data_IF_873713825557
#
_entry.id   IF_873713825557
#
_cell.length_a   1.000
_cell.length_b   1.000
_cell.length_c   1.000
_cell.angle_alpha   90.00
_cell.angle_beta   90.00
_cell.angle_gamma   90.00
#
_symmetry.space_group_name_H-M   'P 1'
#
loop_
_entity.id
_entity.type
_entity.pdbx_description
1 polymer ?
#
# COMPACT_ATOMS: atom_id res chain seq x y z
N UNK A 1 8.88 1.56 -16.80
CA UNK A 1 7.82 2.44 -16.42
C UNK A 1 7.39 2.25 -14.91
N UNK A 2 7.34 3.25 -13.71
CA UNK A 2 6.84 2.82 -12.46
C UNK A 2 6.10 2.83 -12.04
N UNK A 3 5.74 2.34 -10.44
CA UNK A 3 4.44 2.91 -10.06
C UNK A 3 4.84 4.00 -8.98
N UNK A 4 4.37 4.86 -9.37
CA UNK A 4 4.30 6.40 -8.75
C UNK A 4 3.38 6.55 -7.56
N UNK A 5 3.75 6.83 -6.40
CA UNK A 5 2.89 7.07 -5.34
C UNK A 5 3.05 8.19 -4.26
N UNK A 6 1.67 8.50 -4.49
CA UNK A 6 1.50 9.77 -3.63
C UNK A 6 0.68 10.21 -2.33
N UNK A 7 1.26 10.54 -1.46
CA UNK A 7 0.77 10.23 -0.37
C UNK A 7 -0.09 11.67 0.30
N UNK A 8 -1.19 11.72 1.01
CA UNK A 8 -2.04 13.40 1.18
C UNK A 8 -3.15 12.48 2.77
N UNK A 9 -2.77 13.87 3.46
CA UNK A 9 -3.55 13.46 4.74
C UNK A 9 -5.11 13.84 4.32
N UNK A 10 -6.12 12.85 5.05
CA UNK A 10 -7.77 12.52 4.89
C UNK A 10 -8.24 14.65 4.55
N UNK A 11 -8.74 14.90 3.74
CA UNK A 11 -9.58 15.80 3.47
C UNK A 11 -8.28 16.92 3.18
N UNK A 12 -6.96 16.62 3.08
CA UNK A 12 -6.23 17.92 2.39
C UNK A 12 -5.62 17.27 0.80
N UNK A 13 -5.84 18.13 0.04
CA UNK A 13 -5.54 18.43 -1.21
C UNK A 13 -3.87 18.28 -1.44
N UNK A 14 -3.30 19.16 -0.77
CA UNK A 14 -1.64 18.78 -0.67
C UNK A 14 -1.57 17.76 -0.28
N UNK A 15 -0.40 17.26 -1.11
CA UNK A 15 0.49 16.00 -1.42
C UNK A 15 1.76 16.42 0.00
N UNK A 16 1.96 15.29 0.97
CA UNK A 16 2.74 15.52 1.72
C UNK A 16 3.96 14.61 1.93
N UNK A 17 3.49 13.54 0.94
CA UNK A 17 4.48 12.56 0.58
C UNK A 17 4.72 11.97 -0.78
N UNK A 18 5.79 11.28 -1.14
CA UNK A 18 5.87 10.56 -2.50
C UNK A 18 7.01 9.88 -2.67
N UNK A 19 7.05 8.77 -3.33
CA UNK A 19 7.79 7.91 -4.01
C UNK A 19 7.30 7.21 -5.23
N UNK A 20 8.37 6.53 -5.78
CA UNK A 20 8.39 5.93 -6.75
C UNK A 20 8.82 4.26 -6.42
N UNK A 21 8.18 3.32 -7.16
CA UNK A 21 8.53 1.65 -7.06
C UNK A 21 9.34 1.34 -8.30
N UNK A 22 10.48 0.76 -8.96
CA UNK A 22 11.12 0.53 -10.01
C UNK A 22 10.52 -0.84 -10.46
N UNK A 23 10.39 -1.32 -11.72
CA UNK A 23 10.42 -2.73 -12.24
C UNK A 23 11.19 -3.90 -11.36
N UNK A 24 10.31 -4.58 -10.73
CA UNK A 24 11.33 -5.13 -9.80
C UNK A 24 11.23 -5.11 -8.22
N UNK A 25 11.32 -3.77 -7.69
CA UNK A 25 11.50 -3.52 -6.69
C UNK A 25 10.15 -3.92 -5.72
N UNK A 26 10.13 -3.47 -4.58
CA UNK A 26 9.62 -4.12 -3.49
C UNK A 26 9.45 -2.20 -2.56
N UNK A 27 8.27 -1.64 -2.48
CA UNK A 27 8.25 -0.93 -1.08
C UNK A 27 7.02 -1.09 0.33
N UNK A 28 7.66 -0.73 1.40
CA UNK A 28 6.66 -1.34 2.16
C UNK A 28 6.26 0.02 3.43
N UNK A 29 5.05 0.02 3.33
CA UNK A 29 4.44 0.74 4.61
C UNK A 29 3.62 0.14 5.87
N UNK A 30 4.29 0.79 6.87
CA UNK A 30 3.46 0.61 8.23
C UNK A 30 1.96 1.25 8.20
N UNK A 31 0.97 0.12 8.50
CA UNK A 31 -0.32 0.87 8.75
C UNK A 31 -0.92 0.29 9.87
N UNK A 32 -1.82 0.58 10.19
CA UNK A 32 -2.43 -0.21 11.81
C UNK A 32 -3.89 -0.36 11.64
N UNK A 33 -4.08 -1.81 11.48
CA UNK A 33 -5.51 -2.35 11.55
C UNK A 33 -6.66 -1.78 12.37
N UNK A 34 -8.16 -1.81 12.14
CA UNK A 34 -9.42 -1.53 12.47
C UNK A 34 -9.15 -1.73 14.36
N UNK A 35 -8.58 -3.54 14.91
CA UNK A 35 -8.06 -4.00 15.94
C UNK A 35 -7.18 -3.20 16.42
N UNK A 36 -6.11 -2.33 16.01
CA UNK A 36 -5.26 -1.84 16.57
C UNK A 36 -3.91 -2.19 16.20
N UNK A 37 -3.66 -3.54 15.47
CA UNK A 37 -2.55 -4.30 15.37
C UNK A 37 -1.76 -3.66 14.11
N UNK A 38 -0.44 -4.11 14.25
CA UNK A 38 0.01 -3.30 13.02
C UNK A 38 -0.01 -4.37 12.03
N UNK A 39 0.34 -3.62 10.61
CA UNK A 39 -0.40 -4.19 9.05
C UNK A 39 1.07 -3.59 8.20
N UNK A 40 1.51 -4.24 7.25
CA UNK A 40 2.56 -4.04 6.15
C UNK A 40 2.18 -3.84 4.72
N UNK A 41 1.61 -2.50 4.31
CA UNK A 41 1.26 -2.54 2.67
C UNK A 41 2.78 -2.64 2.12
N UNK A 42 2.70 -3.37 0.84
CA UNK A 42 3.72 -3.69 -0.13
C UNK A 42 2.68 -2.98 -1.30
N UNK A 43 4.39 -2.41 -1.98
CA UNK A 43 4.14 -2.08 -3.47
C UNK A 43 5.17 -2.38 -4.18
N UNK A 44 4.43 -3.11 -5.05
CA UNK A 44 5.54 -3.73 -6.47
C UNK A 44 5.16 -3.52 -7.71
N UNK A 45 6.20 -3.17 -8.50
CA UNK A 45 5.90 -2.71 -9.73
C UNK A 45 6.48 -4.33 -10.51
N UNK A 46 5.96 -5.09 -11.30
CA UNK A 46 6.69 -6.82 -11.72
C UNK A 46 7.74 -5.42 -12.69
N UNK A 47 8.99 -7.04 -12.65
CA UNK A 47 10.13 -6.60 -13.63
C UNK A 47 9.78 -6.42 -15.18
N UNK A 48 8.57 -7.23 -15.58
CA UNK A 48 8.46 -6.79 -17.22
C UNK A 48 7.01 -5.59 -17.31
N UNK A 49 7.13 -4.43 -16.20
CA UNK A 49 6.58 -3.36 -16.10
C UNK A 49 5.15 -3.38 -16.70
N UNK A 50 4.44 -4.40 -16.36
CA UNK A 50 3.07 -4.97 -17.36
C UNK A 50 2.00 -4.89 -15.98
N UNK A 51 2.35 -4.49 -15.18
CA UNK A 51 1.34 -4.75 -13.98
C UNK A 51 2.39 -4.13 -12.70
N UNK A 52 1.45 -3.04 -11.49
CA UNK A 52 1.97 -2.97 -10.46
C UNK A 52 0.94 -3.46 -9.40
N UNK A 53 1.13 -3.83 -8.14
CA UNK A 53 0.01 -4.46 -7.01
C UNK A 53 0.29 -3.69 -5.92
N UNK A 54 -0.22 -3.66 -5.40
CA UNK A 54 -0.35 -3.12 -3.97
C UNK A 54 -1.38 -4.26 -2.83
N UNK A 55 -1.02 -4.38 -1.82
CA UNK A 55 -0.99 -5.34 -0.93
C UNK A 55 -0.69 -5.59 0.44
N UNK A 56 -1.47 -5.50 1.61
CA UNK A 56 -1.43 -5.54 3.02
C UNK A 56 -0.13 -6.83 3.76
N UNK A 57 0.29 -7.04 4.10
CA UNK A 57 0.72 -8.29 5.23
C UNK A 57 0.49 -7.87 6.41
N UNK A 58 -0.17 -9.05 6.75
CA UNK A 58 -0.42 -8.88 8.52
C UNK A 58 0.82 -9.98 9.26
N UNK A 59 1.51 -8.94 10.24
CA UNK A 59 2.72 -9.41 10.63
C UNK A 59 2.66 -10.69 11.70
N UNK A 60 1.46 -11.25 12.02
CA UNK A 60 0.97 -12.76 12.05
C UNK A 60 1.03 -13.67 11.69
N UNK A 61 1.43 -13.37 9.85
CA UNK A 61 1.97 -13.86 8.30
C UNK A 61 3.23 -13.89 8.42
N UNK A 62 4.06 -15.04 9.02
CA UNK A 62 5.47 -14.90 8.56
C UNK A 62 6.09 -15.41 7.25
N UNK A 63 6.47 -14.75 7.06
CA UNK A 63 7.02 -13.87 5.43
C UNK A 63 7.99 -15.19 5.46
N UNK A 64 7.56 -16.08 4.67
CA UNK A 64 8.61 -16.82 4.18
C UNK A 64 9.69 -16.00 3.23
N UNK A 65 11.19 -16.12 3.29
CA UNK A 65 11.73 -15.45 2.47
C UNK A 65 11.82 -16.03 0.94
N UNK A 66 11.56 -15.39 -0.17
CA UNK A 66 11.56 -15.94 -1.48
C UNK A 66 10.48 -15.77 -2.06
N UNK A 67 8.89 -15.85 -1.59
CA UNK A 67 7.85 -15.61 -2.49
C UNK A 67 7.07 -14.06 -1.96
N UNK A 68 6.55 -13.58 -2.64
CA UNK A 68 5.82 -12.25 -2.54
C UNK A 68 4.37 -12.92 -1.47
N UNK A 69 4.21 -12.24 -0.65
CA UNK A 69 3.12 -12.62 0.08
C UNK A 69 1.69 -12.58 -0.35
N UNK A 70 0.65 -13.85 -0.20
CA UNK A 70 -0.36 -13.82 -0.74
C UNK A 70 -1.49 -12.97 0.61
N UNK A 71 -1.88 -12.19 -0.26
CA UNK A 71 -2.66 -10.75 1.00
C UNK A 71 -4.04 -10.15 0.26
N UNK A 72 -4.71 -9.77 1.69
CA UNK A 72 -5.98 -8.67 1.77
C UNK A 72 -5.85 -7.59 2.52
N UNK A 73 -6.39 -6.77 2.33
CA UNK A 73 -8.18 -6.67 3.09
C UNK A 73 -8.43 -5.48 3.02
N UNK A 74 -10.14 -5.22 2.84
CA UNK A 74 -10.95 -4.44 2.41
C UNK A 74 -12.11 -4.65 3.69
N UNK A 75 -12.56 -3.61 3.85
CA UNK A 75 -13.78 -3.72 5.53
C UNK A 75 -14.58 -4.43 5.39
N UNK A 76 -15.46 -5.02 4.13
CA UNK A 76 -16.65 -5.89 3.94
C UNK A 76 -16.55 -6.91 3.82
N UNK A 77 -15.35 -7.31 3.19
CA UNK A 77 -14.83 -7.93 2.07
C UNK A 77 -13.88 -9.20 2.96
N UNK A 78 -13.96 -10.52 3.25
CA UNK A 78 -12.88 -11.15 3.45
C UNK A 78 -12.00 -12.04 2.64
N UNK A 79 -11.75 -11.55 1.66
CA UNK A 79 -11.00 -12.25 0.11
C UNK A 79 -9.81 -11.36 -0.34
N UNK A 80 -8.34 -12.02 -0.36
CA UNK A 80 -7.49 -11.43 -0.68
C UNK A 80 -6.99 -10.75 -1.82
N UNK A 81 -7.25 -9.38 -2.13
CA UNK A 81 -7.28 -9.11 -3.42
C UNK A 81 -6.21 -7.77 -3.53
N UNK A 82 -5.14 -8.44 -3.97
CA UNK A 82 -4.16 -7.69 -4.34
C UNK A 82 -4.80 -6.43 -5.35
N UNK A 83 -4.71 -5.54 -5.03
CA UNK A 83 -5.47 -4.30 -6.21
C UNK A 83 -4.03 -4.27 -6.82
N UNK A 84 -4.68 -4.65 -8.48
CA UNK A 84 -3.88 -4.61 -9.62
C UNK A 84 -4.12 -3.21 -10.41
N UNK A 85 -2.88 -2.38 -10.60
CA UNK A 85 -2.81 -1.46 -11.18
C UNK A 85 -2.48 -1.51 -12.63
N UNK A 86 -3.09 -0.86 -13.66
CA UNK A 86 -2.90 -1.67 -14.56
C UNK A 86 -1.82 -0.54 -15.64
N UNK A 87 -1.24 0.16 -16.27
CA UNK A 87 -0.17 0.96 -16.77
C UNK A 87 -1.53 1.38 -17.38
N UNK A 88 -1.21 3.17 -17.06
CA UNK A 88 -2.25 4.30 -17.13
C UNK A 88 -3.24 4.24 -16.46
N UNK A 89 -3.28 3.52 -15.51
CA UNK A 89 -4.62 3.51 -14.29
C UNK A 89 -4.45 4.12 -12.91
N UNK A 90 -4.97 4.47 -12.65
CA UNK A 90 -4.90 5.48 -10.97
C UNK A 90 -6.11 4.50 -10.36
N UNK A 91 -5.42 4.22 -9.23
CA UNK A 91 -6.28 3.86 -7.72
C UNK A 91 -5.58 4.38 -6.46
N UNK A 92 -6.62 4.18 -5.74
CA UNK A 92 -6.87 5.35 -4.20
C UNK A 92 -6.30 4.19 -3.52
N UNK A 93 -5.87 4.09 -2.77
CA UNK A 93 -6.10 3.40 -1.20
C UNK A 93 -5.95 4.32 -0.01
N UNK A 94 -6.63 3.98 0.72
CA UNK A 94 -6.91 5.22 2.03
C UNK A 94 -6.20 4.12 3.08
N UNK A 95 -5.61 4.42 4.09
CA UNK A 95 -4.16 3.57 5.25
C UNK A 95 -4.36 4.69 6.76
N UNK A 96 -4.25 3.68 7.27
CA UNK A 96 -4.56 4.36 8.84
C UNK A 96 -3.00 4.22 9.65
N UNK A 97 -2.44 5.35 9.65
CA UNK A 97 -1.34 5.14 9.76
C UNK A 97 -1.30 5.76 11.91
N UNK A 98 -0.32 5.29 12.07
CA UNK A 98 0.12 5.78 13.71
C UNK A 98 0.68 7.11 13.68
N UNK A 99 0.25 8.22 14.66
CA UNK A 99 1.01 9.43 14.69
C UNK A 99 2.27 9.38 15.58
N UNK A 100 3.42 9.65 15.17
CA UNK A 100 4.80 8.85 15.41
C UNK A 100 5.01 9.74 16.79
N UNK A 101 4.06 11.01 17.45
CA UNK A 101 4.00 11.75 18.83
C UNK A 101 2.46 11.56 19.29
N UNK A 102 2.38 10.07 19.47
CA UNK A 102 0.95 10.26 20.42
C UNK A 102 0.05 9.24 20.61
N UNK A 103 -0.57 8.53 21.09
CA UNK A 103 -1.61 7.45 20.99
C UNK A 103 -2.39 7.84 19.93
N UNK A 104 -2.78 8.23 19.15
CA UNK A 104 -3.81 8.89 18.09
C UNK A 104 -3.36 7.92 16.61
N UNK A 105 -4.47 7.84 15.98
CA UNK A 105 -4.26 7.05 14.45
C UNK A 105 -4.57 8.97 13.38
N UNK A 106 -4.10 8.64 12.39
CA UNK A 106 -4.85 9.29 11.37
C UNK A 106 -5.13 8.56 9.58
N UNK A 107 -6.10 9.11 8.98
CA UNK A 107 -6.28 8.35 8.13
C UNK A 107 -5.53 9.07 6.94
N UNK A 108 -5.04 8.38 5.66
CA UNK A 108 -4.18 8.51 5.00
C UNK A 108 -4.47 8.47 3.72
N UNK A 109 -5.25 9.29 2.63
CA UNK A 109 -5.30 8.50 0.92
C UNK A 109 -3.45 8.73 0.41
N UNK A 110 -3.63 7.39 0.10
CA UNK A 110 -2.26 6.79 -0.78
C UNK A 110 -2.90 6.55 -2.65
N UNK A 111 -2.64 8.08 -3.95
CA UNK A 111 -2.83 7.60 -5.45
C UNK A 111 -1.66 6.97 -5.53
N UNK A 112 -2.09 5.96 -6.54
CA UNK A 112 -1.08 4.71 -7.08
C UNK A 112 -1.43 5.15 -8.60
N UNK A 113 -0.37 5.82 -9.55
CA UNK A 113 -0.16 5.70 -10.60
C UNK A 113 0.66 4.94 -11.33
N UNK A 114 0.52 4.03 -12.22
CA UNK A 114 1.31 3.18 -12.59
C UNK A 114 1.96 4.07 -14.42
N UNK A 115 2.62 4.69 -14.52
CA UNK A 115 3.38 5.06 -16.11
C UNK A 115 3.94 4.61 -16.31
#
# INVERSE_FOLDING_TARGET
>A
MTLEVYRYLEGSDKCDGYFDVEPGDYRTLINVNIQGEDEVIVFHCRKDNKLSVAYTIHPLTILYEGLPPLVLFDKKDTENRALRIKPGAEEIIRVRERVQEGSGFKTVRYRLTHR
#
